data_IF_341251748061
#
_entry.id   IF_341251748061
#
_cell.length_a   1.000
_cell.length_b   1.000
_cell.length_c   1.000
_cell.angle_alpha   90.00
_cell.angle_beta   90.00
_cell.angle_gamma   90.00
#
_symmetry.space_group_name_H-M   'P 1'
#
loop_
_entity.id
_entity.type
_entity.pdbx_description
1 polymer ?
#
# COMPACT_ATOMS: atom_id res chain seq x y z
N UNK A 1 -25.36 0.38 -10.07
CA UNK A 1 -25.18 0.03 -8.93
C UNK A 1 -24.23 0.94 -7.69
N UNK A 2 -24.81 0.94 -6.71
CA UNK A 2 -24.16 1.93 -5.78
C UNK A 2 -23.07 1.05 -5.09
N UNK A 3 -21.66 1.34 -4.77
CA UNK A 3 -20.46 0.65 -3.73
C UNK A 3 -20.65 1.28 -3.00
N UNK A 4 -20.60 0.71 -1.66
CA UNK A 4 -20.06 1.50 -0.35
C UNK A 4 -19.03 0.45 0.60
N UNK A 5 -17.71 1.53 0.66
CA UNK A 5 -16.50 1.08 1.39
C UNK A 5 -16.84 0.96 2.47
N UNK A 6 -16.55 0.17 3.20
CA UNK A 6 -15.81 0.15 4.66
C UNK A 6 -14.42 1.13 5.11
N UNK A 7 -14.86 1.82 5.95
CA UNK A 7 -13.98 2.87 6.03
C UNK A 7 -12.60 1.98 6.83
N UNK A 8 -12.77 0.74 7.66
CA UNK A 8 -11.76 0.06 8.09
C UNK A 8 -10.61 -0.88 6.79
N UNK A 9 -11.30 -0.31 5.84
CA UNK A 9 -10.54 -1.36 4.52
C UNK A 9 -9.40 -1.40 4.06
N UNK A 10 -8.57 -2.30 4.09
CA UNK A 10 -6.70 -2.14 3.87
C UNK A 10 -6.00 -2.08 4.95
N UNK A 11 -5.16 -1.42 4.79
CA UNK A 11 -4.13 -1.78 5.91
C UNK A 11 -4.41 -1.38 7.07
N UNK A 12 -3.92 -2.40 7.91
CA UNK A 12 -4.33 -2.09 9.42
C UNK A 12 -2.86 -1.05 9.99
N UNK A 13 -2.52 -0.51 11.23
CA UNK A 13 -1.62 0.20 11.33
C UNK A 13 -0.04 -0.70 11.63
N UNK A 14 0.16 -2.02 11.79
CA UNK A 14 0.86 -3.04 11.78
C UNK A 14 1.41 -3.29 10.59
N UNK A 15 0.29 -3.31 9.49
CA UNK A 15 1.12 -4.28 8.24
C UNK A 15 1.31 -2.69 7.82
N UNK A 16 1.02 -1.19 7.76
CA UNK A 16 1.27 -0.16 7.30
C UNK A 16 2.98 0.09 7.89
N UNK A 17 3.29 -0.19 9.11
CA UNK A 17 4.31 0.23 9.77
C UNK A 17 5.76 -0.59 8.92
N UNK A 18 5.21 -2.10 9.15
CA UNK A 18 6.41 -2.80 8.38
C UNK A 18 6.25 -2.60 6.54
N UNK A 19 5.45 -2.16 6.47
CA UNK A 19 5.94 -1.66 4.67
C UNK A 19 7.07 0.01 4.80
N UNK A 20 6.25 0.64 5.62
CA UNK A 20 6.84 1.83 5.94
C UNK A 20 8.68 1.71 5.99
N UNK A 21 9.14 0.99 7.05
CA UNK A 21 10.41 0.24 7.69
C UNK A 21 10.67 -0.28 6.63
N UNK A 22 10.40 -1.31 6.12
CA UNK A 22 10.85 -1.64 4.43
C UNK A 22 10.99 -0.97 3.80
N UNK A 23 10.31 -0.07 3.00
CA UNK A 23 10.35 0.40 2.31
C UNK A 23 11.64 2.07 2.38
N UNK A 24 11.63 2.16 3.73
CA UNK A 24 12.68 2.88 3.88
C UNK A 24 14.29 2.56 4.23
N UNK A 25 14.06 1.11 4.39
CA UNK A 25 14.84 0.49 4.20
C UNK A 25 15.54 0.31 2.82
N UNK A 26 14.47 0.21 2.00
CA UNK A 26 14.60 -0.02 0.47
C UNK A 26 15.90 1.34 -0.23
N UNK A 27 14.88 2.54 0.14
CA UNK A 27 15.50 4.26 -0.07
C UNK A 27 16.83 4.31 0.77
N UNK A 28 17.21 3.97 1.49
CA UNK A 28 18.90 3.97 2.18
C UNK A 28 19.62 3.49 1.32
N UNK A 29 19.42 2.20 0.32
CA UNK A 29 20.49 1.90 -0.45
C UNK A 29 21.23 0.85 -0.07
N UNK A 30 21.39 1.11 1.49
CA UNK A 30 22.51 -0.16 2.04
C UNK A 30 22.49 -1.42 1.85
N UNK A 31 23.05 -2.19 0.13
CA UNK A 31 22.84 -3.54 0.27
C UNK A 31 21.99 -3.97 -0.20
N UNK A 32 22.54 -5.61 -0.22
CA UNK A 32 20.88 -6.44 -0.10
C UNK A 32 20.08 -6.42 0.99
N UNK A 33 18.79 -6.24 0.78
CA UNK A 33 17.74 -6.33 1.70
C UNK A 33 16.75 -7.35 1.66
N UNK A 34 16.62 -8.30 2.64
CA UNK A 34 15.57 -9.62 2.46
C UNK A 34 14.37 -9.48 3.65
N UNK A 35 13.63 -9.96 3.43
CA UNK A 35 12.38 -10.56 4.63
C UNK A 35 12.59 -11.91 4.96
N UNK A 36 12.14 -12.03 5.82
CA UNK A 36 12.41 -13.31 6.75
C UNK A 36 10.82 -13.96 6.64
N UNK A 37 10.68 -14.61 5.57
CA UNK A 37 9.36 -15.38 5.20
C UNK A 37 8.40 -13.65 4.39
N UNK A 38 7.47 -14.02 4.09
CA UNK A 38 6.37 -12.96 3.57
C UNK A 38 6.20 -11.91 4.24
N UNK A 39 6.68 -10.88 3.84
CA UNK A 39 6.82 -9.80 5.23
C UNK A 39 4.96 -9.49 5.21
N UNK A 40 4.08 -10.33 4.62
CA UNK A 40 2.43 -9.79 4.98
C UNK A 40 2.43 -11.26 3.86
N UNK A 41 0.93 -11.59 4.33
CA UNK A 41 -0.18 -12.36 3.23
C UNK A 41 -0.90 -11.88 2.24
N UNK A 42 -0.06 -11.21 1.36
CA UNK A 42 -0.51 -10.56 -0.13
C UNK A 42 0.59 -10.57 -1.13
N UNK A 43 0.16 -11.36 -2.12
CA UNK A 43 0.68 -11.43 -3.62
C UNK A 43 1.53 -10.49 -4.02
N UNK A 44 0.34 -9.65 -4.33
CA UNK A 44 0.73 -8.20 -5.33
C UNK A 44 1.59 -7.41 -4.31
N UNK A 45 1.61 -7.22 -3.08
CA UNK A 45 2.56 -6.60 -2.50
C UNK A 45 4.10 -7.01 -2.69
N UNK A 46 3.82 -8.78 -1.98
CA UNK A 46 5.44 -9.12 -2.33
C UNK A 46 5.50 -9.24 -3.90
N UNK A 47 4.91 -9.12 -4.63
CA UNK A 47 6.08 -8.31 -6.18
C UNK A 47 6.34 -7.50 -6.20
N UNK A 48 5.17 -6.31 -5.44
CA UNK A 48 6.22 -4.74 -5.53
C UNK A 48 7.22 -4.81 -4.54
N UNK A 49 7.79 -5.18 -3.79
CA UNK A 49 8.82 -5.69 -2.80
C UNK A 49 9.96 -5.81 -3.38
N UNK A 50 9.53 -7.40 -4.64
CA UNK A 50 10.45 -7.94 -5.31
C UNK A 50 11.00 -6.78 -6.27
N UNK A 51 10.18 -6.63 -6.92
CA UNK A 51 10.64 -4.78 -8.10
C UNK A 51 11.33 -4.11 -7.14
N UNK A 52 11.54 -3.87 -6.35
CA UNK A 52 12.10 -3.20 -5.43
C UNK A 52 13.46 -3.77 -4.68
N UNK A 53 13.65 -4.93 -5.52
CA UNK A 53 14.85 -5.64 -4.85
C UNK A 53 15.36 -5.85 -3.45
N UNK A 54 13.81 -5.91 -2.79
CA UNK A 54 13.39 -6.84 -1.27
C UNK A 54 13.08 -7.94 -2.11
N UNK A 55 13.70 -9.35 -1.70
CA UNK A 55 13.62 -10.87 -1.53
C UNK A 55 13.32 -11.25 -0.59
N UNK A 56 12.24 -12.46 -0.44
CA UNK A 56 12.29 -13.39 0.33
C UNK A 56 12.89 -14.12 0.85
N UNK A 57 13.48 -14.03 2.35
CA UNK A 57 13.85 -15.51 2.63
C UNK A 57 13.73 -17.22 3.60
N UNK A 58 13.07 -17.78 3.31
CA UNK A 58 12.56 -18.65 4.43
C UNK A 58 13.90 -19.22 5.53
N UNK A 59 14.84 -19.38 5.34
CA UNK A 59 16.21 -20.15 5.44
C UNK A 59 17.02 -19.27 5.68
N UNK A 60 18.17 -19.26 6.60
CA UNK A 60 19.10 -18.58 7.31
C UNK A 60 19.98 -19.68 7.36
N UNK A 61 21.07 -18.75 6.88
CA UNK A 61 22.48 -19.95 6.92
C UNK A 61 23.43 -19.10 7.38
N UNK A 62 24.64 -19.79 7.59
CA UNK A 62 25.09 -18.66 8.63
C UNK A 62 26.85 -17.81 8.07
N UNK A 63 26.59 -18.21 6.97
CA UNK A 63 27.31 -17.14 5.79
C UNK A 63 26.78 -15.90 4.87
N UNK A 64 25.18 -15.97 5.31
CA UNK A 64 23.99 -14.86 4.56
C UNK A 64 24.55 -13.75 5.42
N UNK A 65 24.73 -12.68 4.43
CA UNK A 65 24.67 -11.18 5.08
C UNK A 65 23.82 -10.11 4.33
N UNK A 66 23.70 -9.45 4.99
CA UNK A 66 23.18 -7.37 4.41
C UNK A 66 22.19 -7.55 5.63
N UNK A 67 20.81 -7.19 5.44
CA UNK A 67 20.11 -6.43 6.20
C UNK A 67 19.24 -7.82 5.91
N UNK A 68 18.34 -7.93 6.91
CA UNK A 68 16.85 -8.78 6.85
C UNK A 68 15.77 -8.07 7.62
N UNK A 69 14.30 -7.55 7.17
CA UNK A 69 13.47 -7.25 7.73
C UNK A 69 12.65 -8.73 8.99
N UNK A 70 12.18 -8.69 9.68
CA UNK A 70 11.72 -9.46 10.12
C UNK A 70 9.94 -9.12 9.93
N UNK A 71 9.15 -9.96 9.59
CA UNK A 71 7.02 -9.63 9.30
C UNK A 71 7.08 -9.44 10.25
N UNK A 72 5.62 -8.88 9.98
CA UNK A 72 4.69 -8.24 11.11
C UNK A 72 4.14 -9.15 11.91
N UNK A 73 3.75 -10.56 11.27
CA UNK A 73 3.64 -11.53 12.65
C UNK A 73 4.94 -12.08 13.44
N UNK A 74 5.55 -11.35 13.38
CA UNK A 74 6.63 -11.67 13.97
C UNK A 74 7.37 -13.07 13.95
N UNK A 75 8.13 -14.14 14.85
CA UNK A 75 9.19 -15.13 14.71
C UNK A 75 9.58 -15.50 15.56
N UNK A 76 10.03 -16.38 16.00
CA UNK A 76 9.75 -17.26 17.30
C UNK A 76 11.64 -17.18 17.92
N UNK A 77 11.81 -16.87 19.06
CA UNK A 77 13.00 -16.89 19.73
C UNK A 77 14.49 -17.86 18.85
N UNK A 78 14.05 -18.73 18.64
CA UNK A 78 14.62 -19.77 17.66
C UNK A 78 15.29 -19.30 16.48
N UNK A 79 14.25 -18.66 15.61
CA UNK A 79 14.58 -18.27 14.70
C UNK A 79 15.23 -17.21 14.56
N UNK A 80 15.03 -15.89 15.64
CA UNK A 80 15.81 -14.92 15.83
C UNK A 80 17.32 -15.01 16.30
N UNK A 81 17.29 -16.31 17.09
CA UNK A 81 18.92 -16.43 17.50
C UNK A 81 19.73 -17.11 15.99
N UNK A 82 18.71 -17.92 15.01
CA UNK A 82 19.74 -18.39 13.92
C UNK A 82 20.18 -17.18 13.21
N UNK A 83 19.38 -16.14 13.22
CA UNK A 83 19.54 -14.99 12.42
C UNK A 83 20.74 -13.89 12.94
N UNK A 84 20.82 -13.63 14.14
CA UNK A 84 21.61 -13.43 15.24
C UNK A 84 23.15 -14.01 15.25
N UNK A 85 23.18 -15.18 14.58
CA UNK A 85 24.45 -16.25 14.39
C UNK A 85 24.92 -15.87 13.01
N UNK A 86 23.99 -14.63 12.05
CA UNK A 86 24.63 -14.79 10.84
C UNK A 86 24.72 -13.30 10.70
N UNK A 87 25.87 -12.61 9.64
CA UNK A 87 25.79 -11.46 9.31
C UNK A 87 24.59 -10.68 8.60
N UNK A 88 23.54 -11.06 9.10
CA UNK A 88 22.42 -10.08 8.69
C UNK A 88 22.30 -8.98 10.11
N UNK A 89 22.14 -7.57 9.55
CA UNK A 89 21.88 -6.91 10.25
C UNK A 89 19.93 -6.70 10.50
N UNK A 90 19.20 -6.91 11.46
CA UNK A 90 17.99 -6.97 11.82
C UNK A 90 17.39 -5.82 12.05
N UNK A 91 16.34 -6.31 11.39
CA UNK A 91 15.22 -4.72 11.31
C UNK A 91 14.02 -5.43 11.72
N UNK A 92 13.77 -5.15 12.92
CA UNK A 92 12.81 -5.61 13.54
C UNK A 92 10.91 -4.65 12.75
N UNK A 93 9.92 -5.25 12.01
CA UNK A 93 9.05 -5.16 11.69
C UNK A 93 7.51 -5.89 12.25
N UNK A 94 7.81 -6.58 13.26
CA UNK A 94 6.88 -7.24 14.26
C UNK A 94 5.81 -6.05 14.76
N UNK A 95 4.71 -6.62 14.59
CA UNK A 95 3.55 -5.92 14.64
C UNK A 95 3.50 -5.57 16.01
N UNK A 96 3.37 -4.28 17.08
CA UNK A 96 3.30 -4.22 18.35
C UNK A 96 2.07 -4.96 19.10
N UNK A 97 1.43 -4.74 18.74
CA UNK A 97 0.25 -6.14 19.39
C UNK A 97 0.71 -7.52 19.72
N UNK A 98 1.05 -8.02 18.54
CA UNK A 98 1.40 -9.51 18.31
C UNK A 98 3.07 -9.50 19.16
N UNK A 99 3.90 -8.38 19.30
CA UNK A 99 5.20 -8.81 20.30
C UNK A 99 4.62 -8.20 21.83
N UNK A 100 3.49 -7.77 22.16
CA UNK A 100 3.10 -7.63 22.98
C UNK A 100 2.21 -8.96 23.87
N UNK A 101 1.66 -9.93 22.69
CA UNK A 101 1.00 -11.48 23.11
C UNK A 101 2.14 -12.31 23.06
N UNK A 102 3.75 -11.83 22.74
CA UNK A 102 4.85 -12.77 23.10
C UNK A 102 5.54 -12.47 24.23
N UNK A 103 4.92 -10.99 24.56
CA UNK A 103 5.66 -11.11 25.87
C UNK A 103 4.50 -11.39 27.61
N UNK A 104 3.49 -11.43 27.20
CA UNK A 104 2.29 -12.41 27.85
C UNK A 104 2.52 -13.58 28.07
N UNK A 105 2.90 -14.27 27.07
CA UNK A 105 3.30 -16.02 26.74
C UNK A 105 4.57 -15.60 28.08
N UNK A 106 5.57 -15.15 27.32
CA UNK A 106 6.57 -15.00 28.00
C UNK A 106 6.74 -14.81 29.23
N UNK A 107 5.76 -13.59 30.09
CA UNK A 107 5.59 -13.62 31.36
C UNK A 107 5.06 -14.44 32.01
N UNK A 108 3.83 -15.39 31.88
CA UNK A 108 3.27 -16.34 32.26
C UNK A 108 3.85 -17.79 32.60
N UNK A 109 4.16 -17.85 31.27
CA UNK A 109 5.47 -19.30 31.25
C UNK A 109 6.59 -19.23 32.13
N UNK A 110 7.46 -18.06 32.66
CA UNK A 110 8.10 -17.85 33.40
C UNK A 110 7.40 -18.11 34.82
N UNK A 111 6.31 -18.07 35.34
CA UNK A 111 5.32 -18.24 36.69
C UNK A 111 4.51 -19.45 36.90
N UNK A 112 5.16 -20.21 35.83
CA UNK A 112 4.22 -21.64 35.59
C UNK A 112 3.06 -21.95 35.37
N UNK A 113 2.45 -21.40 34.59
CA UNK A 113 1.57 -21.18 33.50
C UNK A 113 1.50 -21.80 32.10
N UNK A 114 0.96 -22.34 31.73
CA UNK A 114 0.82 -22.93 30.47
C UNK A 114 -0.15 -22.35 29.86
N UNK A 115 0.82 -21.70 28.47
CA UNK A 115 0.16 -21.03 27.70
C UNK A 115 -1.49 -21.76 26.58
N UNK A 116 -2.29 -21.38 26.67
CA UNK A 116 -3.06 -21.89 25.68
C UNK A 116 -3.60 -20.79 24.46
N UNK A 117 -3.11 -20.79 22.96
CA UNK A 117 -3.46 -20.10 22.20
C UNK A 117 -4.48 -20.63 21.24
N UNK A 118 -5.29 -19.35 21.39
CA UNK A 118 -6.32 -19.87 20.20
C UNK A 118 -6.57 -19.64 19.10
N UNK A 119 -6.13 -20.16 17.93
CA UNK A 119 -5.80 -19.71 16.78
C UNK A 119 -5.06 -20.81 16.02
N UNK A 120 -4.56 -20.16 14.67
CA UNK A 120 -4.59 -21.36 13.69
C UNK A 120 -3.29 -21.81 13.85
N UNK A 121 -2.89 -23.04 14.05
CA UNK A 121 -1.64 -23.75 14.20
C UNK A 121 -0.69 -23.74 13.38
N UNK A 122 -1.09 -23.28 12.29
CA UNK A 122 -0.38 -23.40 11.13
C UNK A 122 0.02 -21.95 10.47
N UNK A 123 -0.76 -20.99 11.33
CA UNK A 123 -0.47 -19.66 11.01
C UNK A 123 0.58 -19.30 11.77
N UNK A 124 1.61 -18.51 10.90
CA UNK A 124 3.07 -17.61 11.31
C UNK A 124 3.06 -16.75 12.34
N UNK A 125 2.02 -16.29 12.72
CA UNK A 125 1.48 -16.10 14.08
C UNK A 125 1.67 -16.54 15.14
N UNK A 126 1.22 -17.73 14.80
CA UNK A 126 0.70 -18.61 16.11
C UNK A 126 1.81 -19.88 16.22
N UNK A 127 2.32 -19.63 15.23
CA UNK A 127 4.12 -20.68 15.17
C UNK A 127 5.02 -19.27 16.06
N UNK A 128 4.80 -18.26 15.63
CA UNK A 128 5.38 -17.47 16.44
C UNK A 128 5.59 -17.10 17.90
N UNK A 129 4.51 -17.06 18.37
CA UNK A 129 3.79 -17.11 19.81
C UNK A 129 4.21 -18.48 20.32
N UNK A 130 3.99 -19.69 19.80
CA UNK A 130 4.72 -20.62 20.42
C UNK A 130 5.73 -21.25 20.61
N UNK A 131 6.75 -20.20 19.72
CA UNK A 131 8.32 -19.85 20.36
C UNK A 131 8.56 -19.47 21.73
N UNK A 132 7.51 -18.88 21.98
CA UNK A 132 7.70 -17.85 23.50
C UNK A 132 7.40 -19.01 24.45
N UNK A 133 6.74 -20.21 24.70
CA UNK A 133 6.19 -21.00 25.36
C UNK A 133 7.13 -22.43 26.03
N UNK A 134 8.47 -22.12 26.00
CA UNK A 134 9.22 -22.48 26.26
C UNK A 134 8.74 -24.26 25.64
N UNK A 135 8.50 -24.69 24.82
CA UNK A 135 7.32 -25.70 24.17
C UNK A 135 6.59 -26.19 24.71
N UNK A 136 6.00 -25.74 26.22
CA UNK A 136 4.53 -26.58 26.90
C UNK A 136 3.52 -26.02 26.43
N UNK A 137 3.30 -25.01 25.10
CA UNK A 137 2.17 -24.25 25.02
C UNK A 137 1.30 -24.92 24.16
N UNK A 138 -0.34 -25.23 24.04
CA UNK A 138 -1.28 -25.80 23.83
C UNK A 138 -2.14 -24.76 22.23
N UNK A 139 -2.09 -24.85 21.13
CA UNK A 139 -3.13 -24.58 20.26
C UNK A 139 -4.29 -24.95 20.20
N UNK A 140 -5.68 -24.37 20.44
CA UNK A 140 -6.78 -24.67 19.83
C UNK A 140 -7.71 -23.67 19.12
N UNK A 141 -8.39 -24.53 18.56
CA UNK A 141 -9.17 -23.72 17.40
C UNK A 141 -10.81 -23.62 17.39
N UNK A 142 -11.18 -24.17 18.83
CA UNK A 142 -12.68 -24.15 18.91
C UNK A 142 -12.90 -24.42 20.79
N UNK A 143 -14.44 -23.87 20.89
CA UNK A 143 -14.34 -24.54 22.39
C UNK A 143 -14.63 -26.23 22.68
N UNK A 144 -14.88 -26.97 21.66
CA UNK A 144 -14.32 -28.22 21.43
C UNK A 144 -12.70 -28.55 22.33
N UNK A 145 -12.02 -27.82 21.45
CA UNK A 145 -10.79 -28.62 21.82
C UNK A 145 -10.46 -28.10 23.29
N UNK A 146 -11.10 -27.47 23.78
CA UNK A 146 -11.11 -26.82 25.52
C UNK A 146 -11.20 -28.45 26.53
N UNK A 147 -11.80 -29.71 25.85
CA UNK A 147 -11.77 -30.65 26.51
C UNK A 147 -10.62 -31.40 26.53
N UNK A 148 -9.57 -31.20 25.44
CA UNK A 148 -8.56 -31.63 25.68
C UNK A 148 -7.22 -31.88 26.38
N UNK A 149 -7.93 -30.00 26.86
CA UNK A 149 -7.03 -29.62 28.19
C UNK A 149 -6.49 -30.22 29.20
N UNK A 150 -4.88 -30.58 29.22
CA UNK A 150 -5.01 -31.26 31.13
C UNK A 150 -5.21 -30.62 32.34
N UNK A 151 -5.54 -31.82 33.07
CA UNK A 151 -6.31 -30.96 34.16
C UNK A 151 -5.12 -30.54 35.53
N UNK A 152 -4.23 -30.70 35.19
CA UNK A 152 -2.96 -30.52 36.55
C UNK A 152 -2.67 -29.21 36.07
N UNK A 153 -2.94 -28.88 35.06
CA UNK A 153 -1.97 -26.99 34.58
C UNK A 153 -2.83 -26.03 34.73
N UNK A 154 -2.09 -25.30 35.14
CA UNK A 154 -2.51 -23.76 35.10
C UNK A 154 -2.45 -23.22 33.64
N UNK A 155 -4.10 -22.64 33.13
CA UNK A 155 -3.62 -21.86 32.13
C UNK A 155 -3.27 -20.49 32.09
N UNK A 156 -2.79 -20.02 31.08
CA UNK A 156 -2.80 -18.57 30.55
C UNK A 156 -3.44 -18.46 29.13
N UNK A 157 -4.38 -18.25 28.88
CA UNK A 157 -4.85 -18.17 27.68
C UNK A 157 -5.04 -16.90 26.48
N UNK A 158 -4.51 -16.57 25.65
CA UNK A 158 -4.59 -15.71 24.61
C UNK A 158 -4.55 -16.70 23.26
N UNK A 159 -5.15 -15.07 22.44
CA UNK A 159 -5.53 -15.57 20.40
C UNK A 159 -4.83 -14.87 20.21
N UNK A 160 -4.76 -15.49 19.09
CA UNK A 160 -3.93 -14.85 17.65
C UNK A 160 -4.81 -13.23 17.18
N UNK A 161 -4.03 -12.43 16.80
CA UNK A 161 -4.77 -11.11 16.77
C UNK A 161 -5.82 -11.00 15.83
N UNK A 162 -5.74 -11.43 14.90
CA UNK A 162 -6.95 -11.78 14.18
C UNK A 162 -8.11 -12.94 13.89
N UNK A 163 -7.90 -13.23 14.63
CA UNK A 163 -9.00 -14.28 14.91
C UNK A 163 -10.96 -13.79 15.36
N UNK A 164 -11.70 -14.30 15.25
CA UNK A 164 -13.41 -14.29 15.48
C UNK A 164 -13.20 -14.05 16.89
N UNK A 165 -13.97 -12.68 17.30
CA UNK A 165 -14.34 -12.13 18.51
C UNK A 165 -15.55 -12.82 19.54
N UNK A 166 -15.98 -13.47 18.21
CA UNK A 166 -17.75 -14.23 18.79
C UNK A 166 -17.28 -15.50 19.17
N UNK A 167 -16.38 -16.52 18.48
CA UNK A 167 -15.64 -17.65 18.79
C UNK A 167 -15.01 -17.75 19.70
N UNK A 168 -13.71 -16.61 20.03
CA UNK A 168 -12.86 -16.23 21.08
C UNK A 168 -13.76 -16.22 22.81
N UNK A 169 -14.98 -15.70 22.53
CA UNK A 169 -15.63 -15.48 23.87
C UNK A 169 -16.12 -16.83 24.32
N UNK A 170 -16.80 -17.86 23.15
CA UNK A 170 -17.05 -19.00 23.81
C UNK A 170 -16.18 -19.49 24.03
N UNK A 171 -15.36 -20.02 23.27
CA UNK A 171 -13.68 -20.40 23.84
C UNK A 171 -13.24 -19.84 25.54
N UNK A 172 -13.16 -18.67 25.93
CA UNK A 172 -13.31 -18.36 26.84
C UNK A 172 -14.47 -18.59 28.45
N UNK A 173 -15.38 -18.75 27.69
CA UNK A 173 -16.72 -19.51 28.68
C UNK A 173 -16.20 -20.72 28.78
N UNK A 174 -15.83 -21.73 27.82
CA UNK A 174 -15.52 -22.98 27.98
C UNK A 174 -14.11 -23.06 28.88
N UNK A 175 -13.20 -22.80 28.84
CA UNK A 175 -11.96 -22.70 29.54
C UNK A 175 -12.34 -22.17 31.23
N UNK A 176 -13.33 -20.81 31.15
CA UNK A 176 -13.52 -20.39 32.39
C UNK A 176 -14.41 -21.81 33.29
N UNK A 177 -15.32 -22.30 32.77
CA UNK A 177 -16.19 -23.24 33.37
C UNK A 177 -15.50 -24.44 33.65
N UNK A 178 -14.38 -24.70 32.73
CA UNK A 178 -13.89 -25.77 33.27
C UNK A 178 -12.38 -25.85 33.99
N UNK A 179 -11.47 -24.24 33.88
CA UNK A 179 -10.43 -24.07 34.54
C UNK A 179 -10.59 -22.56 35.35
N UNK A 180 -11.43 -22.91 36.31
CA UNK A 180 -11.69 -21.23 36.93
C UNK A 180 -10.90 -20.13 37.39
N UNK A 181 -9.78 -20.87 37.77
CA UNK A 181 -8.39 -19.85 38.09
C UNK A 181 -7.60 -19.41 36.67
N UNK A 182 -8.25 -20.21 35.34
CA UNK A 182 -7.30 -19.64 33.78
C UNK A 182 -7.29 -18.06 34.23
N UNK A 183 -6.34 -17.53 33.58
CA UNK A 183 -5.66 -16.08 33.57
C UNK A 183 -5.96 -15.67 31.92
N UNK A 184 -7.04 -15.21 31.93
CA UNK A 184 -7.28 -14.97 30.05
C UNK A 184 -7.14 -13.70 29.92
N UNK A 185 -6.72 -13.61 28.54
CA UNK A 185 -6.22 -12.08 27.96
C UNK A 185 -7.01 -11.88 26.61
N UNK A 186 -7.51 -10.75 26.19
CA UNK A 186 -8.09 -10.84 25.02
C UNK A 186 -7.09 -9.94 24.25
N UNK A 187 -6.37 -10.65 23.37
CA UNK A 187 -5.18 -10.63 22.32
C UNK A 187 -5.63 -10.22 21.04
N UNK A 188 -7.30 -10.19 20.86
CA UNK A 188 -7.40 -9.85 19.07
C UNK A 188 -7.28 -8.28 19.73
N UNK A 189 -6.94 -7.85 18.16
CA UNK A 189 -6.33 -6.32 18.23
C UNK A 189 -7.80 -5.55 18.01
N UNK A 190 -7.49 -4.34 18.58
CA UNK A 190 -8.87 -3.39 18.37
C UNK A 190 -9.36 -2.96 16.78
N UNK A 191 -7.89 -3.44 15.88
CA UNK A 191 -8.19 -3.27 14.34
C UNK A 191 -9.22 -4.37 13.86
N UNK A 192 -8.53 -5.73 14.42
CA UNK A 192 -9.45 -6.63 13.81
C UNK A 192 -11.14 -6.45 14.47
N UNK A 193 -11.14 -6.25 16.16
CA UNK A 193 -12.69 -5.72 15.88
C UNK A 193 -13.14 -4.80 14.99
N UNK A 194 -12.96 -3.74 15.25
CA UNK A 194 -13.76 -2.74 14.48
C UNK A 194 -13.90 -3.28 12.77
N UNK A 195 -12.87 -4.06 12.58
CA UNK A 195 -13.27 -4.85 11.01
C UNK A 195 -14.43 -5.52 10.90
N UNK A 196 -14.26 -6.35 11.84
CA UNK A 196 -15.53 -7.18 12.08
C UNK A 196 -16.64 -6.92 12.16
N UNK A 197 -16.95 -5.85 13.11
CA UNK A 197 -18.52 -5.20 13.12
C UNK A 197 -18.88 -4.09 12.57
N UNK A 198 -17.93 -3.52 11.58
CA UNK A 198 -18.21 -3.14 10.46
C UNK A 198 -18.71 -3.54 9.29
N UNK A 199 -18.17 -4.61 8.87
CA UNK A 199 -18.32 -5.93 7.98
C UNK A 199 -19.95 -6.07 8.44
N UNK A 200 -20.16 -6.62 9.55
CA UNK A 200 -21.43 -6.74 9.97
C UNK A 200 -22.58 -5.95 9.77
N UNK A 201 -22.03 -4.54 10.24
CA UNK A 201 -23.30 -3.54 10.32
C UNK A 201 -23.18 -3.13 8.45
N UNK A 202 -21.92 -2.85 7.66
CA UNK A 202 -22.23 -2.72 6.49
C UNK A 202 -22.84 -3.59 5.49
N UNK A 203 -22.98 -4.97 5.86
CA UNK A 203 -23.26 -6.29 5.46
C UNK A 203 -25.10 -6.19 5.13
N UNK A 204 -25.55 -5.77 7.06
CA UNK A 204 -27.05 -4.95 7.03
C UNK A 204 -27.01 -4.15 5.96
N UNK A 205 -26.86 -3.73 5.40
CA UNK A 205 -27.39 -2.62 3.99
C UNK A 205 -26.68 -2.31 3.29
N UNK A 206 -26.75 -3.27 2.92
CA UNK A 206 -26.49 -3.84 1.41
C UNK A 206 -27.06 -4.90 0.59
N UNK A 207 -26.76 -5.55 -0.73
CA UNK A 207 -27.44 -6.74 -0.91
C UNK A 207 -26.31 -7.46 -1.34
N UNK A 208 -25.25 -7.46 -1.26
CA UNK A 208 -23.74 -8.19 -1.29
C UNK A 208 -22.85 -7.89 -0.73
N UNK A 209 -21.79 -8.51 -0.49
CA UNK A 209 -20.26 -8.26 0.13
C UNK A 209 -19.31 -8.43 -0.66
N UNK A 210 -18.33 -7.54 -1.36
CA UNK A 210 -17.27 -7.86 -1.70
C UNK A 210 -16.06 -7.76 -0.79
N UNK A 211 -15.19 -9.11 -0.37
CA UNK A 211 -13.75 -9.08 0.41
C UNK A 211 -12.40 -9.02 -0.80
N UNK A 212 -12.25 -8.42 -0.04
CA UNK A 212 -10.85 -7.81 -1.11
C UNK A 212 -9.48 -8.25 -0.29
N UNK A 213 -9.02 -9.54 -0.62
CA UNK A 213 -7.28 -9.30 0.04
C UNK A 213 -7.21 -11.19 -0.55
N UNK A 214 -5.81 -11.39 0.05
CA UNK A 214 -4.77 -12.83 -0.77
C UNK A 214 -5.76 -13.65 -0.08
N UNK A 215 -5.81 -14.78 -0.75
CA UNK A 215 -7.02 -16.16 -0.43
C UNK A 215 -5.90 -16.96 0.52
N UNK A 216 -4.94 -16.59 1.12
CA UNK A 216 -3.97 -17.23 2.01
C UNK A 216 -4.16 -16.23 3.31
N UNK A 217 -4.49 -15.20 3.44
CA UNK A 217 -4.69 -14.03 4.23
C UNK A 217 -5.81 -14.39 5.36
N UNK A 218 -5.70 -14.78 6.76
CA UNK A 218 -6.39 -15.43 7.78
C UNK A 218 -7.15 -14.21 8.12
N UNK A 219 -7.41 -13.23 7.98
CA UNK A 219 -7.74 -11.85 8.35
C UNK A 219 -8.87 -11.59 7.45
N UNK A 220 -8.50 -12.06 5.87
CA UNK A 220 -9.64 -11.88 5.00
C UNK A 220 -10.26 -12.82 5.13
N UNK A 221 -10.20 -14.01 4.92
CA UNK A 221 -10.84 -15.14 5.06
C UNK A 221 -11.54 -14.99 6.47
N UNK A 222 -11.59 -14.81 7.48
CA UNK A 222 -12.07 -14.22 8.61
C UNK A 222 -13.28 -13.29 8.54
N UNK A 223 -12.89 -12.09 7.60
CA UNK A 223 -13.59 -11.34 7.28
C UNK A 223 -15.25 -11.47 6.06
N UNK A 224 -14.14 -12.80 5.53
CA UNK A 224 -15.59 -13.06 4.25
C UNK A 224 -15.96 -14.53 4.67
N UNK A 225 -15.65 -15.00 5.96
CA UNK A 225 -16.88 -16.08 7.09
C UNK A 225 -17.68 -14.91 7.98
N UNK A 226 -17.45 -13.87 8.34
CA UNK A 226 -18.43 -13.13 8.79
C UNK A 226 -19.33 -12.38 8.11
N UNK A 227 -19.26 -11.95 6.95
CA UNK A 227 -19.97 -11.41 5.65
C UNK A 227 -21.20 -12.87 5.33
N UNK A 228 -20.59 -13.68 5.26
CA UNK A 228 -21.03 -14.74 4.91
C UNK A 228 -22.23 -15.07 6.02
N UNK A 229 -22.00 -15.49 7.19
CA UNK A 229 -22.89 -15.51 8.21
C UNK A 229 -23.76 -14.37 8.73
N UNK A 230 -23.81 -13.56 8.10
CA UNK A 230 -25.57 -12.48 7.63
C UNK A 230 -25.74 -13.13 6.48
N UNK A 231 -25.76 -13.76 5.92
CA UNK A 231 -26.95 -14.38 5.47
C UNK A 231 -26.86 -13.39 3.75
N UNK A 232 -26.06 -12.93 3.65
CA UNK A 232 -25.77 -11.85 2.77
C UNK A 232 -24.86 -12.78 1.15
N UNK A 233 -24.92 -13.00 0.17
CA UNK A 233 -24.08 -13.14 -0.61
C UNK A 233 -22.85 -12.33 -0.26
N UNK A 234 -21.54 -13.36 -0.28
CA UNK A 234 -20.41 -12.82 0.29
C UNK A 234 -19.34 -13.11 -0.98
N UNK A 235 -18.45 -12.43 -1.49
CA UNK A 235 -17.65 -13.02 -2.83
C UNK A 235 -16.32 -12.65 -1.87
N UNK A 236 -15.29 -14.01 -1.80
CA UNK A 236 -13.72 -13.45 -1.72
C UNK A 236 -12.80 -13.23 -2.63
N UNK A 237 -12.23 -11.96 -3.72
CA UNK A 237 -11.04 -12.13 -4.26
C UNK A 237 -10.38 -11.16 -4.26
N UNK A 238 -8.75 -11.94 -4.79
CA UNK A 238 -7.90 -11.31 -4.42
C UNK A 238 -7.66 -9.92 -5.82
N UNK A 239 -8.40 -10.04 -7.07
CA UNK A 239 -8.43 -8.78 -7.86
C UNK A 239 -9.65 -8.67 -8.55
N UNK A 240 -9.18 -7.23 -9.59
CA UNK A 240 -11.02 -6.76 -10.05
C UNK A 240 -11.12 -8.28 -11.18
N UNK A 241 -10.38 -9.11 -11.42
CA UNK A 241 -10.24 -9.91 -12.60
C UNK A 241 -10.82 -11.17 -11.81
N UNK A 242 -11.24 -11.46 -11.17
CA UNK A 242 -12.20 -12.63 -10.20
C UNK A 242 -13.87 -12.00 -10.42
N UNK A 243 -13.72 -10.51 -10.54
CA UNK A 243 -15.28 -10.25 -10.22
C UNK A 243 -16.48 -11.20 -11.46
N UNK A 244 -17.32 -11.39 -11.42
CA UNK A 244 -17.99 -12.07 -12.55
C UNK A 244 -19.51 -11.49 -12.08
N UNK A 245 -19.95 -11.01 -13.48
CA UNK A 245 -20.98 -10.08 -14.10
C UNK A 245 -22.51 -11.20 -13.38
N UNK A 246 -22.58 -12.37 -13.16
CA UNK A 246 -23.88 -12.96 -13.29
C UNK A 246 -23.68 -12.49 -11.13
N UNK A 247 -22.97 -12.38 -10.51
CA UNK A 247 -22.99 -12.26 -8.82
C UNK A 247 -23.64 -10.96 -8.89
N UNK A 248 -23.77 -9.73 -9.57
CA UNK A 248 -24.54 -8.40 -9.02
C UNK A 248 -25.75 -8.63 -10.06
N UNK A 249 -26.06 -9.40 -10.69
CA UNK A 249 -27.11 -8.89 -11.91
C UNK A 249 -28.88 -8.24 -11.19
N UNK A 250 -28.49 -8.83 -9.82
CA UNK A 250 -29.62 -8.19 -9.34
C UNK A 250 -29.40 -7.03 -8.07
N UNK A 251 -28.45 -7.00 -8.14
CA UNK A 251 -27.87 -6.28 -6.60
C UNK A 251 -27.54 -4.66 -7.16
N UNK A 252 -28.26 -3.84 -6.27
CA UNK A 252 -28.86 -2.68 -6.05
C UNK A 252 -27.54 -1.69 -5.52
N UNK A 253 -26.87 -2.06 -3.91
CA UNK A 253 -25.87 -1.91 -3.50
C UNK A 253 -24.85 -2.85 -3.19
N UNK A 254 -23.76 -2.66 -3.71
CA UNK A 254 -22.77 -3.79 -2.94
C UNK A 254 -21.78 -3.11 -2.21
N UNK A 255 -21.47 -3.78 -0.80
CA UNK A 255 -20.60 -3.54 0.05
C UNK A 255 -19.01 -4.11 -0.46
N UNK A 256 -18.04 -2.91 0.66
CA UNK A 256 -16.79 -3.60 -0.44
C UNK A 256 -15.95 -3.20 0.91
N UNK A 257 -15.23 -4.54 1.26
CA UNK A 257 -14.37 -4.34 2.23
C UNK A 257 -12.74 -4.89 2.24
N UNK A 258 -11.70 -4.86 2.99
CA UNK A 258 -10.56 -5.79 2.02
C UNK A 258 -10.07 -5.94 3.62
N UNK A 259 -8.73 -7.03 3.25
CA UNK A 259 -8.37 -7.51 4.44
C UNK A 259 -7.29 -6.09 4.89
N UNK A 260 -6.91 -6.94 6.32
CA UNK A 260 -5.48 -5.63 7.12
C UNK A 260 -4.02 -6.16 5.86
N UNK A 261 -3.87 -7.14 5.05
CA UNK A 261 -2.97 -7.26 4.19
C UNK A 261 -3.08 -6.22 2.65
N UNK A 262 -4.21 -5.64 2.37
CA UNK A 262 -4.74 -5.46 1.14
C UNK A 262 -4.58 -3.98 0.90
N UNK A 263 -3.71 -3.38 -0.12
CA UNK A 263 -3.35 -2.15 -0.58
C UNK A 263 -4.19 -1.57 -0.91
N UNK A 264 -4.52 0.22 -0.83
CA UNK A 264 -5.76 0.87 -1.26
C UNK A 264 -5.57 1.05 -2.77
N UNK A 265 -4.97 0.63 -3.46
CA UNK A 265 -4.42 0.47 -5.04
C UNK A 265 -5.45 -0.93 -5.48
N UNK A 266 -5.27 -1.68 -4.64
CA UNK A 266 -6.58 -3.52 -5.27
C UNK A 266 -7.06 -2.78 -4.95
N UNK A 267 -7.87 -2.09 -3.50
CA UNK A 267 -9.12 -2.00 -3.29
C UNK A 267 -10.08 -0.94 -4.25
N UNK A 268 -9.11 -0.07 -5.38
CA UNK A 268 -9.61 1.41 -6.02
C UNK A 268 -10.20 0.35 -7.29
N UNK A 269 -9.21 -0.57 -7.36
CA UNK A 269 -9.37 -1.41 -8.82
C UNK A 269 -10.36 -1.67 -8.52
N UNK A 270 -10.98 -2.57 -7.57
CA UNK A 270 -12.39 -3.19 -7.51
C UNK A 270 -13.00 -2.83 -7.59
N UNK A 271 -13.42 -1.38 -6.99
CA UNK A 271 -14.33 -0.62 -6.47
C UNK A 271 -14.34 -0.21 -8.09
N UNK A 272 -13.41 0.28 -8.98
CA UNK A 272 -13.97 0.67 -10.34
C UNK A 272 -14.42 -0.27 -11.33
N UNK A 273 -14.25 -1.36 -11.07
CA UNK A 273 -15.00 -2.53 -11.68
C UNK A 273 -15.80 -2.60 -11.96
N UNK A 274 -16.59 -3.12 -10.62
CA UNK A 274 -17.75 -2.90 -9.66
C UNK A 274 -18.51 -1.60 -10.18
N UNK A 275 -18.33 0.14 -10.10
CA UNK A 275 -19.02 0.46 -10.54
C UNK A 275 -19.15 0.90 -12.18
N UNK A 276 -18.36 -0.13 -12.84
CA UNK A 276 -18.36 -0.07 -14.79
C UNK A 276 -19.78 -1.66 -14.86
N UNK A 277 -19.58 -2.41 -13.92
CA UNK A 277 -20.33 -3.64 -13.89
C UNK A 277 -22.07 -3.03 -13.64
N UNK A 278 -22.09 -2.17 -13.05
CA UNK A 278 -23.63 -1.73 -12.89
C UNK A 278 -23.99 -0.42 -14.15
N UNK A 279 -24.92 -1.24 -14.86
CA UNK A 279 -25.56 0.24 -16.03
C UNK A 279 -26.23 0.90 -14.99
N UNK A 280 -25.37 2.00 -15.49
CA UNK A 280 -25.39 3.30 -15.00
C UNK A 280 -26.03 4.44 -15.85
N UNK A 281 -27.33 4.98 -16.16
CA UNK A 281 -27.23 6.25 -17.31
C UNK A 281 -26.52 7.30 -16.54
N UNK A 282 -26.06 7.78 -17.11
CA UNK A 282 -25.26 8.82 -17.03
C UNK A 282 -26.15 9.97 -16.45
N UNK A 283 -25.80 10.30 -15.43
CA UNK A 283 -26.46 11.68 -14.79
C UNK A 283 -25.59 12.75 -15.36
N UNK A 284 -26.16 13.86 -15.02
CA UNK A 284 -24.90 15.39 -15.62
C UNK A 284 -24.14 15.16 -14.51
N UNK A 285 -24.44 15.11 -12.97
CA UNK A 285 -23.27 15.21 -11.78
C UNK A 285 -22.39 13.79 -11.72
N UNK A 286 -22.75 13.08 -12.74
CA UNK A 286 -21.81 12.09 -13.14
C UNK A 286 -20.28 12.51 -14.32
N UNK A 287 -21.27 12.97 -15.20
CA UNK A 287 -20.34 13.56 -16.33
C UNK A 287 -19.55 14.76 -15.55
N UNK A 288 -19.79 15.36 -14.97
CA UNK A 288 -19.30 16.80 -14.22
C UNK A 288 -18.06 15.90 -13.08
N UNK A 289 -18.36 14.78 -12.39
CA UNK A 289 -17.07 13.97 -11.70
C UNK A 289 -16.31 13.54 -12.52
N UNK A 290 -16.53 12.95 -13.56
CA UNK A 290 -15.70 12.45 -14.55
C UNK A 290 -14.70 13.26 -15.16
N UNK A 291 -15.26 14.62 -15.98
CA UNK A 291 -14.56 15.89 -15.91
C UNK A 291 -13.52 15.90 -15.16
N UNK A 292 -14.08 16.53 -13.67
CA UNK A 292 -13.13 17.01 -13.00
C UNK A 292 -11.98 15.63 -12.41
N UNK A 293 -12.39 14.65 -12.28
CA UNK A 293 -11.30 13.81 -12.34
C UNK A 293 -10.36 13.63 -13.06
N UNK A 294 -10.75 14.00 -14.58
CA UNK A 294 -9.91 13.83 -15.94
C UNK A 294 -9.02 15.04 -15.47
N UNK A 295 -9.83 16.08 -15.16
CA UNK A 295 -8.62 17.45 -15.39
C UNK A 295 -7.89 17.42 -13.79
N UNK A 296 -7.85 16.27 -13.18
CA UNK A 296 -7.26 16.73 -11.78
C UNK A 296 -6.21 15.64 -11.96
N UNK A 297 -6.35 14.39 -12.58
CA UNK A 297 -5.38 13.31 -13.57
C UNK A 297 -4.43 13.72 -14.11
N UNK A 298 -4.88 14.72 -15.01
CA UNK A 298 -3.80 15.04 -16.08
C UNK A 298 -3.08 15.95 -15.51
N UNK A 299 -2.25 16.85 -15.92
CA UNK A 299 -1.44 17.95 -15.65
C UNK A 299 -1.97 19.30 -16.03
N UNK A 300 -3.06 19.46 -16.18
CA UNK A 300 -3.67 21.18 -16.45
C UNK A 300 -3.51 21.77 -15.18
N UNK A 301 -3.99 21.24 -13.90
CA UNK A 301 -4.16 22.33 -12.95
C UNK A 301 -2.59 22.68 -12.83
N UNK A 302 -1.60 22.18 -12.85
CA UNK A 302 0.25 22.67 -12.46
C UNK A 302 0.17 23.74 -13.64
N UNK A 303 -0.33 23.41 -15.00
CA UNK A 303 0.00 24.13 -15.76
C UNK A 303 -0.51 25.79 -15.57
N UNK A 304 -2.25 25.47 -15.52
CA UNK A 304 -2.79 26.52 -15.49
C UNK A 304 -2.45 27.71 -13.63
N UNK A 305 -1.53 26.48 -13.02
CA UNK A 305 -1.03 27.43 -11.86
C UNK A 305 -0.03 28.36 -12.05
N UNK A 306 0.83 27.15 -12.99
CA UNK A 306 2.10 27.98 -14.05
C UNK A 306 1.21 29.24 -14.68
N UNK A 307 0.57 29.33 -15.63
CA UNK A 307 0.19 30.28 -16.05
C UNK A 307 0.02 31.59 -15.24
N UNK A 308 -1.17 31.27 -14.00
CA UNK A 308 -1.53 32.34 -12.83
C UNK A 308 -0.59 33.06 -12.28
N UNK A 309 0.66 32.08 -11.87
CA UNK A 309 1.77 32.67 -11.73
C UNK A 309 2.80 33.66 -12.16
N UNK A 310 3.57 32.79 -13.36
CA UNK A 310 3.86 34.02 -14.48
C UNK A 310 2.92 35.43 -14.40
N UNK A 311 2.19 35.63 -14.63
CA UNK A 311 0.76 36.82 -15.14
C UNK A 311 1.07 37.57 -14.32
N UNK A 312 0.72 36.84 -12.76
CA UNK A 312 0.56 38.13 -11.39
C UNK A 312 2.12 38.49 -11.23
N UNK A 313 3.41 37.66 -11.40
CA UNK A 313 5.04 37.83 -11.34
C UNK A 313 4.73 39.51 -12.32
N UNK A 314 4.21 38.88 -13.40
CA UNK A 314 4.66 40.00 -14.73
C UNK A 314 3.35 41.79 -14.30
N UNK A 315 2.18 41.18 -14.10
CA UNK A 315 1.75 42.70 -13.23
C UNK A 315 2.27 43.64 -12.30
N UNK A 316 2.88 42.32 -11.00
CA UNK A 316 3.72 42.97 -10.00
C UNK A 316 4.76 43.67 -10.59
N UNK A 317 5.82 42.90 -11.70
CA UNK A 317 6.96 43.75 -11.87
C UNK A 317 6.66 44.86 -12.85
N UNK A 318 6.17 44.66 -13.74
CA UNK A 318 5.82 46.00 -15.29
C UNK A 318 4.47 46.08 -15.08
N UNK A 319 3.28 46.23 -14.46
CA UNK A 319 2.07 46.84 -14.12
C UNK A 319 1.26 46.26 -15.38
N UNK A 320 1.67 45.07 -16.47
CA UNK A 320 1.23 44.76 -17.32
C UNK A 320 1.66 43.30 -17.69
N UNK A 321 1.12 42.35 -18.77
CA UNK A 321 1.03 41.25 -18.77
C UNK A 321 0.76 40.14 -19.55
N UNK A 322 1.70 40.88 -21.18
CA UNK A 322 1.09 40.13 -22.30
C UNK A 322 0.92 38.42 -22.07
N UNK A 323 -0.32 38.05 -22.35
CA UNK A 323 -0.87 36.59 -22.07
C UNK A 323 0.53 35.65 -22.98
N UNK A 324 1.09 35.98 -24.16
CA UNK A 324 2.38 35.64 -24.61
C UNK A 324 3.33 34.58 -23.75
N UNK A 325 3.95 35.14 -22.58
CA UNK A 325 4.33 34.88 -21.69
C UNK A 325 3.83 33.85 -20.76
N UNK A 326 2.68 33.78 -19.93
CA UNK A 326 1.78 33.01 -19.27
C UNK A 326 1.67 31.88 -20.01
N UNK A 327 1.15 32.10 -21.12
CA UNK A 327 0.96 30.98 -22.28
C UNK A 327 1.80 30.22 -22.48
N UNK A 328 3.86 30.62 -22.89
CA UNK A 328 4.37 29.98 -23.25
C UNK A 328 4.93 28.94 -22.14
N UNK A 329 4.59 29.54 -20.65
CA UNK A 329 4.51 29.08 -19.38
C UNK A 329 4.19 27.64 -19.27
N UNK A 330 3.03 28.08 -19.56
CA UNK A 330 1.77 26.80 -19.21
C UNK A 330 2.10 26.16 -20.15
N UNK A 331 2.67 26.06 -21.52
CA UNK A 331 2.74 24.78 -22.59
C UNK A 331 3.95 24.03 -22.10
N UNK A 332 4.84 25.07 -21.52
CA UNK A 332 6.07 23.89 -20.74
C UNK A 332 5.87 23.15 -19.95
N UNK A 333 5.20 23.96 -19.05
CA UNK A 333 5.06 22.92 -17.87
C UNK A 333 3.90 21.95 -17.94
N UNK A 334 3.10 21.75 -18.84
CA UNK A 334 1.97 21.23 -19.11
C UNK A 334 2.91 19.68 -19.79
N UNK A 335 3.44 20.27 -20.89
CA UNK A 335 4.45 19.28 -21.95
C UNK A 335 5.75 18.17 -20.65
N UNK A 336 6.30 19.02 -19.96
CA UNK A 336 7.13 18.17 -19.62
C UNK A 336 6.78 17.70 -18.27
N UNK A 337 5.93 18.18 -17.53
CA UNK A 337 5.20 17.36 -16.57
C UNK A 337 4.81 15.72 -17.47
N UNK A 338 3.53 15.84 -18.16
CA UNK A 338 3.25 14.70 -18.96
C UNK A 338 3.79 13.87 -19.50
N UNK A 339 5.25 14.34 -19.89
CA UNK A 339 6.17 13.88 -20.51
C UNK A 339 7.09 12.74 -19.06
N UNK A 340 7.28 13.73 -18.52
CA UNK A 340 8.43 13.56 -16.85
C UNK A 340 7.19 11.91 -16.37
N UNK A 341 6.18 12.04 -16.31
CA UNK A 341 5.20 11.24 -15.37
C UNK A 341 5.03 9.49 -16.20
N UNK A 342 5.54 9.86 -17.71
CA UNK A 342 5.69 8.72 -18.78
C UNK A 342 7.45 8.51 -18.39
N UNK A 343 8.25 8.95 -18.29
CA UNK A 343 9.70 8.21 -17.66
C UNK A 343 10.30 7.98 -16.38
N UNK A 344 8.69 8.81 -15.79
CA UNK A 344 8.95 7.93 -14.56
C UNK A 344 7.64 7.37 -14.10
N UNK A 345 7.31 6.12 -14.89
CA UNK A 345 6.19 4.99 -14.59
C UNK A 345 6.37 4.46 -13.55
N UNK A 346 7.41 4.12 -12.93
CA UNK A 346 7.67 3.04 -11.60
C UNK A 346 7.43 3.83 -10.44
N UNK A 347 7.93 5.22 -10.68
CA UNK A 347 7.76 5.68 -9.07
C UNK A 347 6.06 6.54 -8.90
N UNK A 348 5.54 6.32 -10.49
CA UNK A 348 4.18 7.08 -9.98
C UNK A 348 3.03 5.54 -10.29
N UNK A 349 3.33 4.55 -10.37
CA UNK A 349 2.89 3.45 -10.39
C UNK A 349 2.19 3.17 -9.10
N UNK A 350 3.38 3.12 -8.39
CA UNK A 350 3.56 3.23 -6.77
C UNK A 350 3.22 3.95 -5.70
N UNK A 351 3.30 5.72 -6.02
CA UNK A 351 2.48 6.60 -5.18
C UNK A 351 0.92 6.89 -5.80
N UNK A 352 1.44 6.68 -6.93
CA UNK A 352 -0.21 7.14 -7.42
C UNK A 352 -0.92 6.50 -8.64
N UNK A 353 -1.20 5.28 -8.12
CA UNK A 353 -1.90 4.15 -9.55
C UNK A 353 -3.07 4.35 -9.81
N UNK A 354 -3.50 5.47 -9.38
CA UNK A 354 -4.88 5.97 -9.80
C UNK A 354 -4.96 7.09 -11.01
N UNK A 355 -3.58 8.09 -10.91
CA UNK A 355 -2.83 8.47 -12.24
C UNK A 355 -2.42 7.40 -13.05
N UNK A 356 -1.08 6.81 -12.61
CA UNK A 356 -0.66 5.95 -13.11
C UNK A 356 -1.70 4.89 -14.42
N UNK A 357 -2.75 4.36 -13.71
CA UNK A 357 -3.46 3.52 -14.53
C UNK A 357 -4.30 4.80 -15.32
N UNK A 358 -4.41 5.79 -14.85
CA UNK A 358 -5.04 6.80 -16.44
C UNK A 358 -4.04 6.91 -17.66
N UNK A 359 -2.49 7.29 -16.91
CA UNK A 359 -1.65 7.63 -17.69
C UNK A 359 -1.53 6.59 -19.10
N UNK A 360 -1.68 5.38 -18.22
CA UNK A 360 -1.55 4.40 -19.06
C UNK A 360 -2.82 3.91 -20.62
N UNK A 361 -3.43 4.09 -19.64
CA UNK A 361 -5.27 4.04 -20.62
C UNK A 361 -5.02 5.57 -21.84
N UNK A 362 -4.88 6.36 -20.93
CA UNK A 362 -4.87 7.86 -22.23
C UNK A 362 -3.27 8.32 -22.94
N UNK A 363 -2.53 7.20 -23.15
CA UNK A 363 -1.12 6.89 -23.26
C UNK A 363 -0.47 7.96 -24.85
N UNK A 364 -1.82 7.90 -25.79
CA UNK A 364 -1.69 8.33 -27.15
C UNK A 364 -1.95 9.94 -26.95
N UNK A 365 -2.92 10.02 -26.53
CA UNK A 365 -3.90 11.42 -26.19
C UNK A 365 -2.84 12.43 -25.10
N UNK A 366 -2.59 11.91 -24.20
CA UNK A 366 -1.28 12.40 -23.48
C UNK A 366 -0.22 12.70 -23.96
N UNK A 367 0.43 11.99 -24.37
CA UNK A 367 1.89 12.42 -25.48
C UNK A 367 1.40 13.43 -26.08
N UNK A 368 0.57 13.16 -27.36
CA UNK A 368 0.19 14.30 -28.55
C UNK A 368 -0.01 15.60 -28.17
N UNK A 369 -0.62 15.71 -26.87
CA UNK A 369 -1.29 16.95 -26.12
C UNK A 369 0.22 17.04 -25.56
N UNK A 370 1.13 16.78 -24.87
CA UNK A 370 2.27 17.45 -24.28
C UNK A 370 3.12 17.83 -25.82
N UNK A 371 3.22 17.21 -26.89
CA UNK A 371 4.87 17.21 -28.20
C UNK A 371 3.97 18.56 -28.50
N UNK A 372 2.61 18.85 -29.09
CA UNK A 372 1.51 20.01 -29.17
C UNK A 372 2.29 20.96 -28.81
N UNK A 373 1.77 20.52 -27.06
CA UNK A 373 2.34 22.28 -26.13
C UNK A 373 3.72 22.39 -26.52
N UNK A 374 4.81 21.74 -26.70
CA UNK A 374 6.00 21.96 -26.39
C UNK A 374 6.48 22.58 -27.79
N UNK A 375 6.06 21.99 -28.77
CA UNK A 375 5.70 22.74 -30.19
C UNK A 375 5.66 24.04 -30.41
N UNK A 376 4.40 24.27 -29.54
CA UNK A 376 3.47 25.51 -29.66
C UNK A 376 4.75 26.25 -28.97
N UNK A 377 4.93 25.82 -28.03
CA UNK A 377 6.08 27.04 -26.94
C UNK A 377 7.26 27.09 -27.69
N UNK A 378 7.90 26.55 -28.26
CA UNK A 378 9.10 26.53 -29.54
C UNK A 378 8.82 27.20 -30.86
N UNK A 379 7.49 27.47 -31.20
CA UNK A 379 6.71 28.92 -32.35
C UNK A 379 6.51 29.59 -31.39
N UNK A 380 6.21 30.02 -30.28
CA UNK A 380 6.28 31.08 -29.36
C UNK A 380 7.48 31.83 -28.73
N UNK A 381 8.63 31.18 -28.55
CA UNK A 381 9.66 31.22 -28.36
C UNK A 381 10.13 31.95 -29.18
N UNK A 382 10.69 31.21 -30.48
CA UNK A 382 10.95 32.18 -31.66
C UNK A 382 10.31 33.28 -32.01
N UNK A 383 9.34 33.45 -31.99
CA UNK A 383 8.38 34.89 -32.32
C UNK A 383 9.17 35.88 -31.03
N UNK A 384 9.14 35.07 -29.75
CA UNK A 384 9.58 36.56 -28.75
C UNK A 384 11.36 36.95 -29.49
N UNK A 385 11.90 36.28 -29.46
CA UNK A 385 13.11 36.21 -29.72
C UNK A 385 14.18 34.81 -29.96
N UNK A 386 15.67 35.49 -30.22
CA UNK A 386 16.27 33.93 -30.03
C UNK A 386 17.10 34.30 -28.75
N UNK A 387 17.00 34.78 -27.32
CA UNK A 387 17.16 34.69 -26.63
C UNK A 387 16.20 33.44 -25.77
N UNK A 388 15.06 33.46 -26.33
CA UNK A 388 13.99 33.10 -25.33
C UNK A 388 13.72 31.53 -25.77
N UNK A 389 14.11 31.53 -27.53
CA UNK A 389 13.94 30.23 -27.89
C UNK A 389 15.28 29.08 -27.39
N UNK A 390 16.40 30.46 -27.02
CA UNK A 390 17.26 29.29 -26.84
C UNK A 390 17.31 28.21 -25.34
N UNK A 391 16.93 29.43 -24.51
CA UNK A 391 16.45 29.29 -23.23
C UNK A 391 15.16 28.36 -22.96
N UNK A 392 13.98 28.03 -23.73
CA UNK A 392 13.62 27.46 -23.92
C UNK A 392 13.91 26.18 -24.46
N UNK A 393 14.64 25.99 -25.48
CA UNK A 393 15.15 25.16 -25.90
C UNK A 393 16.03 24.37 -25.07
N UNK A 394 16.91 24.96 -24.06
CA UNK A 394 17.67 24.24 -22.98
C UNK A 394 16.93 23.25 -22.08
N UNK A 395 15.79 24.09 -21.39
CA UNK A 395 15.00 23.96 -20.65
C UNK A 395 14.58 22.58 -20.66
N UNK A 396 13.64 22.23 -21.87
CA UNK A 396 13.05 21.28 -22.42
C UNK A 396 14.06 19.94 -22.38
N UNK A 397 15.15 20.45 -22.79
CA UNK A 397 16.21 19.52 -23.42
C UNK A 397 16.68 19.12 -21.87
N UNK A 398 17.09 19.59 -20.67
CA UNK A 398 17.51 19.38 -19.28
C UNK A 398 16.11 18.76 -18.24
N UNK A 399 15.30 19.28 -18.91
CA UNK A 399 13.59 18.32 -18.13
C UNK A 399 13.77 16.85 -19.00
N UNK A 400 13.92 16.74 -20.00
CA UNK A 400 13.74 15.34 -20.90
C UNK A 400 15.06 14.38 -20.53
N UNK A 401 16.33 14.96 -20.47
CA UNK A 401 17.79 14.36 -19.88
C UNK A 401 17.46 14.22 -18.61
N UNK A 402 16.75 14.72 -17.49
CA UNK A 402 16.61 14.50 -16.24
C UNK A 402 16.40 13.15 -15.40
N UNK A 403 15.35 12.74 -16.48
CA UNK A 403 14.67 10.91 -16.06
C UNK A 403 15.46 9.89 -17.18
N UNK A 404 16.81 10.34 -18.28
CA UNK A 404 16.98 9.14 -19.18
C UNK A 404 18.21 8.92 -17.80
N UNK A 405 18.49 7.35 -18.31
CA UNK A 405 19.73 6.95 -17.74
C UNK A 405 21.03 7.42 -19.06
N UNK A 406 22.04 8.40 -17.74
CA UNK A 406 22.99 8.62 -19.15
C UNK A 406 24.46 7.85 -18.82
N UNK A 407 24.31 7.58 -17.89
CA UNK A 407 25.13 6.28 -17.87
C UNK A 407 24.95 4.94 -17.74
N UNK A 408 25.40 4.13 -18.76
CA UNK A 408 25.48 2.63 -19.16
C UNK A 408 25.76 1.60 -18.01
N UNK A 409 24.57 1.02 -17.85
CA UNK A 409 24.22 0.21 -16.65
C UNK A 409 25.66 -0.86 -16.46
N UNK A 410 26.81 -0.72 -17.46
CA UNK A 410 28.00 -1.94 -17.24
C UNK A 410 28.93 -1.11 -16.38
N UNK A 411 29.02 -0.22 -15.63
CA UNK A 411 30.13 0.71 -15.01
C UNK A 411 30.03 0.54 -13.64
N UNK A 412 29.16 -0.35 -13.52
CA UNK A 412 29.41 -1.13 -12.01
C UNK A 412 28.68 -0.11 -10.70
N UNK A 413 29.16 0.10 -9.79
CA UNK A 413 29.19 1.37 -8.53
C UNK A 413 28.29 2.48 -9.03
N UNK A 414 29.15 3.37 -10.32
CA UNK A 414 28.46 4.23 -10.72
C UNK A 414 26.98 4.29 -11.45
N UNK A 415 26.88 2.88 -11.62
CA UNK A 415 25.11 3.12 -12.13
C UNK A 415 23.95 2.97 -11.12
N UNK A 416 24.40 3.09 -9.70
CA UNK A 416 23.22 3.46 -8.27
C UNK A 416 22.75 4.97 -8.92
N UNK A 417 23.64 6.22 -10.10
CA UNK A 417 23.58 7.23 -9.99
C UNK A 417 23.61 6.96 -11.77
N UNK A 418 22.40 6.09 -12.13
CA UNK A 418 22.36 6.18 -13.84
C UNK A 418 21.56 7.26 -14.28
N UNK A 419 20.70 7.92 -13.57
CA UNK A 419 20.05 9.50 -14.43
C UNK A 419 20.34 10.69 -13.42
N UNK A 420 20.60 12.01 -13.78
CA UNK A 420 20.43 13.23 -13.26
C UNK A 420 19.35 13.35 -11.66
N UNK A 421 18.11 12.41 -11.74
CA UNK A 421 17.55 12.62 -10.81
C UNK A 421 17.67 11.82 -9.66
N UNK A 422 18.76 10.63 -9.81
CA UNK A 422 19.30 9.73 -8.38
C UNK A 422 20.14 10.67 -7.64
N UNK A 423 20.76 11.55 -7.44
CA UNK A 423 21.30 12.45 -7.00
C UNK A 423 20.39 13.15 -6.03
N UNK A 424 20.43 12.75 -4.73
CA UNK A 424 19.69 13.38 -3.71
C UNK A 424 20.19 14.97 -3.82
N UNK A 425 18.69 15.43 -3.69
CA UNK A 425 18.56 16.85 -3.33
C UNK A 425 17.89 17.52 -5.09
N UNK A 426 18.37 16.68 -6.38
CA UNK A 426 18.62 17.54 -7.98
C UNK A 426 17.56 17.46 -7.75
N UNK A 427 15.95 17.53 -7.41
CA UNK A 427 14.90 17.23 -8.08
C UNK A 427 14.96 19.11 -7.21
N UNK A 428 14.54 19.08 -5.65
CA UNK A 428 14.13 20.47 -5.51
C UNK A 428 14.83 21.46 -6.45
N UNK A 429 16.50 21.40 -6.83
CA UNK A 429 17.04 22.52 -7.44
C UNK A 429 16.46 22.73 -8.90
N UNK A 430 16.47 21.31 -9.40
CA UNK A 430 16.13 21.33 -11.00
C UNK A 430 15.01 22.01 -11.19
N UNK A 431 13.28 21.58 -10.13
CA UNK A 431 12.00 22.26 -9.93
C UNK A 431 12.15 23.95 -9.54
N UNK A 432 12.97 23.89 -8.64
CA UNK A 432 13.47 25.45 -8.36
C UNK A 432 14.03 26.24 -9.79
N UNK A 433 15.08 25.90 -10.17
CA UNK A 433 15.63 26.51 -11.45
C UNK A 433 14.58 26.08 -12.63
N UNK A 434 14.01 25.29 -13.00
CA UNK A 434 12.54 25.36 -14.13
C UNK A 434 11.74 26.56 -14.14
N UNK A 435 11.06 25.87 -12.69
CA UNK A 435 10.26 27.31 -12.16
C UNK A 435 10.44 28.57 -12.32
N UNK A 436 11.59 29.09 -11.72
CA UNK A 436 11.84 30.60 -11.10
C UNK A 436 12.41 30.96 -13.02
N UNK A 437 13.31 29.95 -13.73
CA UNK A 437 13.93 30.57 -14.97
C UNK A 437 12.69 31.10 -15.76
N UNK A 438 11.62 29.78 -15.86
CA UNK A 438 10.22 29.92 -16.86
C UNK A 438 9.46 31.04 -16.35
N UNK A 439 9.16 31.32 -15.16
CA UNK A 439 8.38 32.51 -14.38
C UNK A 439 8.80 33.52 -14.46
N UNK A 440 10.56 33.98 -15.01
CA UNK A 440 11.19 35.35 -14.70
C UNK A 440 12.08 35.85 -15.68
N UNK A 441 12.27 34.58 -16.39
CA UNK A 441 13.28 35.25 -17.08
C UNK A 441 13.01 34.96 -19.12
N UNK A 442 11.65 34.19 -19.21
CA UNK A 442 10.68 34.03 -20.23
C UNK A 442 9.90 35.05 -20.44
#
# INVERSE_FOLDING_TARGET
MKVRLAKTAGFCMGVRRAMEITLSEVNKGDGKLFTYGPLIHNRQVLDLLRSKGVDVKEDIEAHDKGRIVVRAHGITPTERKAIQRSDFKIIDATCPRVAKVQGLIKQYDTKGYTPVIFGDAHHPEVIGLMGYSQGQGIVISSAEDVTTLPEEKRFVVVSQTTQDVDTYKEVCSAIKARFPEAVIFDTICDETYRRQKEVRSLAAQVDSMVIVGGHKSGNTMRLYQIARSTGKPAFHIETEGELKDSWFSSAGTVGVTAGASTPNWMIKKVIERLRTMGKRKQSFASLLTKGYQFLVKTSIPDAVGAFSLTYAGLILYRGSSPLIYPLLTMLYVYGMHVLNRFLDKEASRYNDPGVALFYAQHKVFLIGTALSGLGGGIIISLYLGLPQFLLFLALTILGLVYSIPIIPWRLGYLGRYAKIKDLPGSKTMAEALAWGTISSLL
#
